data_IF_830988736892
#
_entry.id   IF_830988736892
#
_cell.length_a   1.000
_cell.length_b   1.000
_cell.length_c   1.000
_cell.angle_alpha   90.00
_cell.angle_beta   90.00
_cell.angle_gamma   90.00
#
_symmetry.space_group_name_H-M   'P 1'
#
loop_
_entity.id
_entity.type
_entity.pdbx_description
1 polymer ?
#
# COMPACT_ATOMS: atom_id res chain seq x y z
N UNK A 1 44.41 -3.41 -36.56
CA UNK A 1 44.20 -2.98 -37.54
C UNK A 1 42.44 -2.90 -37.78
N UNK A 2 42.20 -4.78 -37.83
CA UNK A 2 40.81 -5.60 -38.19
C UNK A 2 39.63 -5.03 -37.05
N UNK A 3 40.14 -4.60 -35.32
CA UNK A 3 39.53 -4.99 -34.72
C UNK A 3 38.50 -3.29 -34.53
N UNK A 4 39.37 -1.91 -34.95
CA UNK A 4 38.88 -0.97 -34.76
C UNK A 4 37.49 -0.73 -35.73
N UNK A 5 38.12 -1.18 -37.19
CA UNK A 5 36.81 -1.38 -38.22
C UNK A 5 35.77 -1.97 -38.07
N UNK A 6 35.86 -3.16 -37.27
CA UNK A 6 34.56 -4.13 -36.98
C UNK A 6 33.85 -3.12 -35.72
N UNK A 7 33.96 -2.62 -34.69
CA UNK A 7 33.53 -1.71 -33.88
C UNK A 7 32.83 -0.65 -35.12
N UNK A 8 33.64 0.30 -35.57
CA UNK A 8 32.85 1.31 -36.46
C UNK A 8 31.84 1.05 -37.05
N UNK A 9 31.90 -0.32 -38.08
CA UNK A 9 31.10 -1.23 -39.00
C UNK A 9 30.17 -1.62 -37.81
N UNK A 10 29.73 -2.28 -36.73
CA UNK A 10 28.83 -2.44 -35.89
C UNK A 10 28.16 -1.56 -35.55
N UNK A 11 28.84 0.40 -35.39
CA UNK A 11 27.77 1.09 -34.92
C UNK A 11 26.82 2.15 -35.82
N UNK A 12 27.18 1.56 -37.10
CA UNK A 12 26.80 2.08 -38.66
C UNK A 12 25.25 0.96 -38.87
N UNK A 13 25.17 0.14 -38.13
CA UNK A 13 24.42 -0.60 -38.05
C UNK A 13 23.33 -0.75 -37.41
N UNK A 14 23.03 -0.14 -36.24
CA UNK A 14 22.33 0.31 -34.97
C UNK A 14 21.08 0.98 -34.93
N UNK A 15 20.21 0.20 -35.09
CA UNK A 15 18.53 1.52 -35.04
C UNK A 15 19.10 2.38 -34.11
N UNK A 16 17.96 3.24 -34.63
CA UNK A 16 18.02 4.64 -33.52
C UNK A 16 17.89 4.39 -32.23
N UNK A 17 17.19 3.46 -31.70
CA UNK A 17 16.50 3.07 -30.21
C UNK A 17 18.60 2.36 -29.58
N UNK A 18 18.86 1.89 -30.47
CA UNK A 18 20.10 1.23 -29.66
C UNK A 18 21.28 2.35 -29.79
N UNK A 19 21.59 3.39 -30.48
CA UNK A 19 22.16 4.55 -30.43
C UNK A 19 21.78 5.09 -29.13
N UNK A 20 20.52 5.13 -28.97
CA UNK A 20 20.07 6.19 -27.59
C UNK A 20 20.48 5.53 -26.29
N UNK A 21 20.56 3.72 -26.18
CA UNK A 21 20.70 3.23 -25.45
C UNK A 21 22.33 3.11 -24.85
N UNK A 22 23.51 3.25 -26.28
CA UNK A 22 24.80 3.38 -25.83
C UNK A 22 24.91 4.55 -25.27
N UNK A 23 24.48 5.96 -25.95
CA UNK A 23 24.98 7.46 -25.66
C UNK A 23 24.36 7.77 -24.33
N UNK A 24 23.82 7.11 -23.65
CA UNK A 24 23.24 7.20 -22.20
C UNK A 24 23.82 6.33 -21.50
N UNK A 25 25.27 6.44 -21.00
CA UNK A 25 25.52 6.61 -19.88
C UNK A 25 25.16 7.51 -18.62
N UNK A 26 23.66 7.20 -17.80
CA UNK A 26 23.53 7.93 -16.86
C UNK A 26 24.87 7.57 -15.98
N UNK A 27 24.82 8.82 -15.16
CA UNK A 27 26.44 9.17 -14.11
C UNK A 27 25.53 7.73 -13.18
N UNK A 28 26.50 6.92 -12.73
CA UNK A 28 26.52 5.60 -12.19
C UNK A 28 25.38 5.18 -11.00
N UNK A 29 24.43 6.00 -11.09
CA UNK A 29 23.71 5.80 -9.54
C UNK A 29 22.31 5.65 -10.16
N UNK A 30 21.75 6.53 -11.29
CA UNK A 30 20.53 6.89 -11.24
C UNK A 30 19.58 5.38 -11.90
N UNK A 31 20.29 5.11 -12.63
CA UNK A 31 19.50 3.84 -13.28
C UNK A 31 19.61 2.28 -12.87
N UNK A 32 20.72 2.12 -11.99
CA UNK A 32 20.79 1.17 -10.81
C UNK A 32 19.78 1.41 -10.04
N UNK A 33 19.64 2.43 -9.17
CA UNK A 33 18.42 2.44 -8.45
C UNK A 33 17.34 1.63 -9.16
N UNK A 34 16.89 2.25 -10.51
CA UNK A 34 15.40 1.84 -10.50
C UNK A 34 15.71 0.48 -11.06
N UNK A 35 16.26 -0.39 -10.73
CA UNK A 35 16.47 -1.72 -10.74
C UNK A 35 15.81 -2.29 -9.61
N UNK A 36 16.30 -1.67 -8.30
CA UNK A 36 15.95 -2.00 -7.15
C UNK A 36 14.63 -1.10 -6.37
N UNK A 37 13.65 -0.25 -7.47
CA UNK A 37 12.82 0.48 -7.26
C UNK A 37 11.80 -0.89 -7.41
N UNK A 38 10.72 -1.34 -6.44
CA UNK A 38 9.96 -2.06 -6.94
C UNK A 38 9.24 -2.95 -5.32
N UNK A 39 10.34 -3.12 -4.62
CA UNK A 39 9.37 -3.77 -3.42
C UNK A 39 8.96 -2.73 -2.42
N UNK A 40 9.29 -1.84 -2.41
CA UNK A 40 9.05 -0.50 -1.32
C UNK A 40 7.50 0.01 -2.21
N UNK A 41 7.47 0.08 -2.99
CA UNK A 41 6.74 0.97 -4.00
C UNK A 41 5.03 -0.29 -4.36
N UNK A 42 5.35 -1.73 -4.09
CA UNK A 42 4.24 -2.26 -4.01
C UNK A 42 3.54 -2.22 -2.70
N UNK A 43 4.48 -2.59 -1.47
CA UNK A 43 4.19 -1.97 -0.31
C UNK A 43 3.61 -1.12 -0.07
N UNK A 44 4.09 -0.28 -0.08
CA UNK A 44 3.13 1.40 -0.01
C UNK A 44 1.67 1.37 -0.96
N UNK A 45 0.80 0.19 -1.64
CA UNK A 45 -0.30 -0.08 -1.77
C UNK A 45 -1.20 -0.19 -0.34
N UNK A 46 -0.46 -0.82 0.24
CA UNK A 46 -1.31 -1.32 1.33
C UNK A 46 -1.29 0.12 2.45
N UNK A 47 -0.64 1.82 2.16
CA UNK A 47 -0.92 2.33 2.83
C UNK A 47 -1.89 3.60 2.31
N UNK A 48 -2.41 2.89 1.08
CA UNK A 48 -3.66 3.90 -0.08
C UNK A 48 -4.49 2.86 -0.10
N UNK A 49 -4.95 1.93 1.35
CA UNK A 49 -5.98 1.07 1.23
C UNK A 49 -7.17 2.17 1.38
N UNK A 50 -8.42 1.29 1.45
CA UNK A 50 -9.87 2.11 2.25
C UNK A 50 -9.87 2.40 3.36
N UNK A 51 -9.38 1.64 4.09
CA UNK A 51 -8.96 1.97 5.58
C UNK A 51 -8.57 3.55 5.74
N UNK A 52 -7.34 3.65 5.40
CA UNK A 52 -6.42 5.06 4.99
C UNK A 52 -8.04 5.95 4.97
N UNK A 53 -8.31 5.44 3.51
CA UNK A 53 -9.54 6.82 3.22
C UNK A 53 -10.49 7.01 3.85
N UNK A 54 -10.85 5.97 5.14
CA UNK A 54 -12.00 6.11 5.96
C UNK A 54 -11.40 6.77 7.10
N UNK A 55 -10.20 6.41 7.80
CA UNK A 55 -9.67 7.20 8.60
C UNK A 55 -9.38 8.73 8.33
N UNK A 56 -8.58 9.17 7.42
CA UNK A 56 -7.91 10.33 6.72
C UNK A 56 -9.43 11.10 6.56
N UNK A 57 -10.19 10.46 5.55
CA UNK A 57 -11.28 11.66 5.71
C UNK A 57 -12.50 11.92 6.91
N UNK A 58 -12.53 11.03 7.56
CA UNK A 58 -13.04 11.36 9.50
C UNK A 58 -11.86 12.43 9.87
N UNK A 59 -10.14 11.85 9.29
CA UNK A 59 -9.48 12.92 10.57
C UNK A 59 -9.77 14.57 9.57
N UNK A 60 -9.68 14.64 8.88
CA UNK A 60 -9.75 15.92 8.03
C UNK A 60 -11.16 16.86 7.93
N UNK A 61 -12.52 15.99 8.38
CA UNK A 61 -13.80 16.55 8.14
C UNK A 61 -13.90 16.60 9.38
N UNK A 62 -14.11 16.00 10.70
CA UNK A 62 -13.80 16.40 11.93
C UNK A 62 -12.95 17.01 12.31
N UNK A 63 -11.51 17.22 11.91
CA UNK A 63 -10.67 17.98 13.15
C UNK A 63 -9.81 19.05 11.97
N UNK A 64 -10.13 19.29 11.07
CA UNK A 64 -9.32 19.58 9.63
C UNK A 64 -8.09 19.43 9.56
N UNK A 65 -6.95 20.18 9.44
CA UNK A 65 -5.75 20.19 9.24
C UNK A 65 -4.86 19.60 10.43
N UNK A 66 -5.24 19.23 11.72
CA UNK A 66 -5.35 19.10 13.05
C UNK A 66 -4.34 17.51 13.48
N UNK A 67 -4.69 17.04 12.59
CA UNK A 67 -4.14 15.63 12.51
C UNK A 67 -3.48 15.04 11.69
N UNK A 68 -2.62 15.85 10.64
CA UNK A 68 -1.41 15.86 9.58
C UNK A 68 0.02 15.46 10.53
N UNK A 69 -0.24 15.71 11.52
CA UNK A 69 1.46 15.43 12.35
C UNK A 69 1.35 13.96 12.29
N UNK A 70 0.13 13.03 12.43
CA UNK A 70 -0.29 11.80 12.71
C UNK A 70 0.16 11.24 11.70
N UNK A 71 0.08 11.63 10.14
CA UNK A 71 0.19 10.43 8.58
C UNK A 71 1.98 10.76 8.93
N UNK A 72 2.64 11.99 9.26
CA UNK A 72 4.42 12.16 9.38
C UNK A 72 4.96 11.87 10.37
N UNK A 73 4.13 11.17 11.75
CA UNK A 73 4.65 10.60 12.90
C UNK A 73 4.81 9.30 11.81
N UNK A 74 3.70 8.46 11.47
CA UNK A 74 3.30 7.31 11.32
C UNK A 74 4.21 6.77 10.34
N UNK A 75 4.42 7.74 9.22
CA UNK A 75 5.47 7.44 8.20
C UNK A 75 6.53 7.76 8.60
N UNK A 76 7.29 7.90 9.63
CA UNK A 76 8.58 7.66 10.10
C UNK A 76 8.83 6.49 10.36
N UNK A 77 7.51 6.21 11.61
CA UNK A 77 7.73 5.23 12.05
C UNK A 77 7.82 3.68 11.16
N UNK A 78 6.97 3.67 10.31
CA UNK A 78 7.20 3.15 9.02
C UNK A 78 8.69 2.79 8.28
N UNK A 79 8.83 4.11 8.11
CA UNK A 79 10.30 4.02 7.65
C UNK A 79 11.11 2.94 7.92
N UNK A 80 11.21 3.23 9.63
CA UNK A 80 12.20 2.71 10.22
C UNK A 80 11.93 1.45 10.35
N UNK A 81 10.86 0.60 10.40
CA UNK A 81 10.00 -0.78 10.41
C UNK A 81 10.33 -1.51 9.63
N UNK A 82 9.64 -1.25 8.02
CA UNK A 82 10.27 -1.28 6.78
C UNK A 82 11.62 -1.53 6.44
N UNK A 83 12.89 -0.86 6.86
CA UNK A 83 13.73 -0.72 6.39
C UNK A 83 14.77 -2.08 7.41
N UNK A 84 14.38 -2.07 8.87
CA UNK A 84 14.48 -3.10 9.61
C UNK A 84 14.29 -4.42 8.78
N UNK A 85 12.96 -4.46 8.70
CA UNK A 85 12.65 -5.73 8.16
C UNK A 85 13.14 -6.23 6.40
N UNK A 86 13.59 -5.01 5.54
CA UNK A 86 14.02 -5.57 4.70
C UNK A 86 15.56 -6.07 4.97
N UNK A 87 16.21 -5.06 5.82
CA UNK A 87 17.56 -5.57 6.22
C UNK A 87 17.58 -7.17 6.75
N UNK A 88 16.02 -7.32 7.23
CA UNK A 88 16.63 -8.87 7.61
C UNK A 88 16.92 -10.07 6.66
N UNK A 89 15.36 -9.65 5.68
CA UNK A 89 15.54 -10.06 4.07
C UNK A 89 16.85 -10.39 3.96
N UNK A 90 17.07 -9.02 3.78
CA UNK A 90 18.57 -8.99 2.75
C UNK A 90 19.86 -9.88 3.20
N UNK A 91 19.86 -9.59 4.54
CA UNK A 91 20.84 -10.35 5.22
C UNK A 91 21.04 -11.80 5.19
N UNK A 92 19.29 -12.24 6.40
CA UNK A 92 19.49 -13.85 6.13
C UNK A 92 18.84 -14.23 5.07
N UNK A 93 18.18 -13.98 4.52
CA UNK A 93 17.32 -14.56 3.59
C UNK A 93 15.83 -15.16 3.73
N UNK A 94 15.49 -14.88 5.23
CA UNK A 94 14.58 -15.33 6.01
C UNK A 94 13.31 -14.14 5.37
N UNK A 95 12.09 -14.45 5.56
CA UNK A 95 11.05 -13.56 6.21
C UNK A 95 10.97 -13.15 7.00
N UNK A 96 10.01 -12.24 7.64
CA UNK A 96 10.04 -12.27 9.02
C UNK A 96 8.94 -13.45 9.94
N UNK A 97 8.21 -13.78 9.17
CA UNK A 97 7.41 -14.77 10.05
C UNK A 97 8.05 -16.47 10.02
N UNK A 98 9.15 -16.27 8.88
CA UNK A 98 9.91 -17.40 9.30
C UNK A 98 11.06 -17.31 10.05
N UNK A 99 11.64 -16.24 10.18
CA UNK A 99 12.32 -15.73 11.27
C UNK A 99 11.97 -15.55 12.73
N UNK A 100 10.88 -15.30 12.78
CA UNK A 100 10.09 -15.62 14.04
C UNK A 100 10.05 -16.87 14.75
N UNK A 101 9.31 -17.68 13.58
CA UNK A 101 9.52 -19.31 13.90
C UNK A 101 10.36 -20.00 14.72
N UNK A 102 11.77 -19.90 13.89
CA UNK A 102 12.89 -20.07 13.92
C UNK A 102 13.82 -19.81 14.92
N UNK A 103 13.85 -18.23 15.18
CA UNK A 103 14.30 -17.78 16.10
C UNK A 103 13.66 -17.74 17.99
N UNK A 104 12.64 -17.78 17.58
CA UNK A 104 11.81 -16.96 18.78
C UNK A 104 11.13 -18.52 19.76
N UNK A 105 11.23 -18.46 20.79
CA UNK A 105 10.31 -19.35 21.30
C UNK A 105 8.93 -19.81 20.71
N UNK A 106 8.15 -20.77 20.94
CA UNK A 106 7.02 -21.41 19.86
C UNK A 106 6.00 -21.01 20.89
N UNK A 107 6.17 -20.20 22.27
CA UNK A 107 5.28 -19.74 22.92
C UNK A 107 4.48 -18.02 22.90
N UNK A 108 5.60 -17.77 22.16
CA UNK A 108 6.32 -16.01 21.80
C UNK A 108 5.46 -16.16 20.43
N UNK A 109 6.46 -16.82 19.64
CA UNK A 109 5.78 -17.00 18.12
C UNK A 109 4.77 -17.30 17.46
N UNK A 110 4.00 -18.43 18.17
CA UNK A 110 2.88 -18.42 17.27
C UNK A 110 1.49 -17.37 18.00
N UNK A 111 1.71 -16.98 19.21
CA UNK A 111 0.57 -15.57 19.50
C UNK A 111 1.02 -14.33 18.60
N UNK A 112 2.38 -14.57 18.44
CA UNK A 112 2.66 -12.83 17.63
C UNK A 112 1.74 -13.19 16.10
N UNK A 113 3.01 -14.32 15.45
CA UNK A 113 2.16 -14.55 14.15
C UNK A 113 0.23 -14.97 14.23
N UNK A 114 -0.02 -15.38 15.05
CA UNK A 114 -1.79 -15.46 15.16
C UNK A 114 -2.32 -14.35 15.52
N UNK A 115 -1.36 -13.22 16.14
CA UNK A 115 -2.04 -11.64 16.26
C UNK A 115 -1.81 -11.43 14.64
N UNK A 116 -0.78 -11.59 13.99
CA UNK A 116 -0.50 -10.88 12.61
C UNK A 116 -2.02 -11.02 11.49
N UNK A 117 -2.12 -12.80 11.48
CA UNK A 117 -3.29 -13.33 10.97
C UNK A 117 -4.25 -12.52 11.22
N UNK A 118 -4.68 -12.57 12.19
CA UNK A 118 -6.27 -11.57 13.01
C UNK A 118 -5.76 -10.30 12.28
N UNK A 119 -5.00 -9.35 12.78
CA UNK A 119 -4.43 -8.20 11.50
C UNK A 119 -4.68 -8.55 10.02
N UNK A 120 -4.23 -9.69 9.49
CA UNK A 120 -4.48 -9.29 7.86
C UNK A 120 -5.84 -9.54 7.82
N UNK A 121 -6.83 -10.33 7.98
CA UNK A 121 -8.26 -10.64 8.19
C UNK A 121 -9.01 -9.00 8.68
N UNK A 122 -8.55 -8.71 9.81
CA UNK A 122 -9.16 -6.75 9.60
C UNK A 122 -9.02 -6.46 8.39
N UNK A 123 -7.60 -5.93 8.13
CA UNK A 123 -7.52 -5.50 7.60
C UNK A 123 -8.02 -5.75 5.35
N UNK A 124 -7.93 -7.00 5.20
CA UNK A 124 -8.96 -7.48 4.35
C UNK A 124 -10.17 -7.32 4.55
N UNK A 125 -10.74 -6.97 5.18
CA UNK A 125 -12.37 -6.62 5.50
C UNK A 125 -12.34 -5.37 5.00
N UNK A 126 -11.09 -4.15 5.83
CA UNK A 126 -11.41 -2.99 5.37
C UNK A 126 -11.29 -3.12 3.69
N UNK A 127 -10.67 -3.50 3.28
CA UNK A 127 -9.97 -3.64 1.68
C UNK A 127 -11.13 -4.15 1.00
N UNK A 128 -12.16 -4.97 0.98
CA UNK A 128 -12.71 -5.55 0.30
C UNK A 128 -14.55 -4.92 0.43
N UNK A 129 -14.45 -4.18 1.79
CA UNK A 129 -15.66 -3.12 1.72
C UNK A 129 -15.15 -2.08 0.99
N UNK A 130 -13.77 -1.28 1.12
CA UNK A 130 -13.34 -0.13 -0.25
C UNK A 130 -13.87 -0.55 -1.50
N UNK A 131 -13.53 -1.91 -2.19
CA UNK A 131 -14.10 -2.84 -2.80
C UNK A 131 -15.51 -2.37 -3.95
N UNK A 132 -16.12 -2.73 -2.63
CA UNK A 132 -17.64 -2.94 -2.82
C UNK A 132 -18.16 -1.71 -2.73
N UNK A 133 -17.65 -1.31 -1.89
CA UNK A 133 -18.43 0.22 -1.78
C UNK A 133 -18.15 1.24 -3.50
N UNK A 134 -17.04 1.77 -3.78
CA UNK A 134 -16.77 1.85 -5.18
C UNK A 134 -17.60 0.86 -6.18
N UNK A 135 -17.89 -0.34 -6.01
CA UNK A 135 -19.07 -0.76 -7.17
C UNK A 135 -20.62 -0.20 -6.77
N UNK A 136 -20.36 0.29 -5.66
CA UNK A 136 -21.90 0.28 -5.33
C UNK A 136 -21.98 1.89 -6.01
N UNK A 137 -20.84 2.96 -5.93
CA UNK A 137 -20.54 3.95 -6.17
C UNK A 137 -20.61 4.19 -8.29
N UNK A 138 -20.00 3.15 -8.66
CA UNK A 138 -19.97 3.19 -9.40
C UNK A 138 -20.97 2.44 -10.59
N UNK A 139 -21.87 1.24 -10.00
CA UNK A 139 -22.45 0.24 -11.04
C UNK A 139 -23.89 0.23 -9.84
N UNK A 140 -24.26 0.98 -8.57
CA UNK A 140 -25.17 0.88 -8.38
C UNK A 140 -25.06 -0.52 -7.39
N UNK A 141 -24.24 -1.26 -7.75
CA UNK A 141 -24.37 -3.04 -6.98
C UNK A 141 -24.76 -2.99 -5.59
N UNK A 142 -25.24 -4.04 -4.79
CA UNK A 142 -24.95 -3.26 -3.24
C UNK A 142 -23.99 -4.12 -2.64
N UNK A 143 -24.11 -3.99 -1.75
CA UNK A 143 -22.41 -3.89 -1.02
C UNK A 143 -22.07 -5.64 -0.27
N UNK A 144 -23.05 -6.22 -0.62
CA UNK A 144 -22.96 -7.90 -0.12
C UNK A 144 -22.56 -8.55 -1.80
N UNK A 145 -22.63 -8.18 -2.96
CA UNK A 145 -22.77 -8.64 -4.12
C UNK A 145 -21.24 -8.21 -5.18
N UNK A 146 -21.06 -6.54 -3.89
CA UNK A 146 -19.68 -6.39 -4.57
C UNK A 146 -18.65 -6.75 -4.18
N UNK A 147 -18.52 -7.07 -2.62
CA UNK A 147 -17.78 -7.44 -1.53
C UNK A 147 -17.25 -9.23 -2.37
N UNK A 148 -18.38 -9.92 -3.31
CA UNK A 148 -17.87 -11.00 -3.17
C UNK A 148 -17.70 -11.05 -4.74
N UNK A 149 -17.70 -10.10 -5.10
CA UNK A 149 -17.49 -9.67 -6.94
C UNK A 149 -15.77 -9.19 -6.67
N UNK A 150 -16.04 -9.02 -5.64
CA UNK A 150 -14.25 -8.24 -5.59
C UNK A 150 -13.61 -9.21 -4.87
N UNK A 151 -13.37 -9.47 -4.04
CA UNK A 151 -13.11 -11.53 -3.11
C UNK A 151 -12.64 -12.29 -4.33
N UNK A 152 -13.91 -12.57 -5.14
CA UNK A 152 -13.26 -13.37 -5.96
C UNK A 152 -12.80 -13.32 -7.12
N UNK A 153 -12.59 -11.63 -7.40
CA UNK A 153 -11.83 -11.39 -8.57
C UNK A 153 -10.33 -11.34 -8.29
N UNK A 154 -10.23 -11.09 -6.62
CA UNK A 154 -9.04 -10.95 -6.18
C UNK A 154 -7.91 -12.52 -6.09
N UNK A 155 -9.01 -13.46 -5.35
CA UNK A 155 -8.75 -15.00 -5.42
C UNK A 155 -7.96 -15.01 -6.93
N UNK A 156 -8.64 -15.31 -7.71
CA UNK A 156 -8.49 -15.61 -9.46
C UNK A 156 -7.35 -14.58 -10.14
N UNK A 157 -7.30 -13.63 -9.34
CA UNK A 157 -5.82 -13.00 -9.45
C UNK A 157 -4.82 -13.70 -9.07
N UNK A 158 -4.84 -14.24 -7.84
CA UNK A 158 -3.64 -14.41 -6.70
C UNK A 158 -3.35 -16.01 -7.32
N UNK A 159 -4.10 -16.61 -7.68
CA UNK A 159 -4.07 -18.21 -8.06
C UNK A 159 -3.99 -18.39 -9.17
N UNK A 160 -3.77 -17.29 -10.32
CA UNK A 160 -3.93 -17.01 -11.77
C UNK A 160 -2.68 -16.40 -12.62
N UNK A 161 -2.05 -15.66 -11.82
CA UNK A 161 -1.07 -15.08 -11.99
C UNK A 161 0.26 -15.22 -11.69
N UNK A 162 1.60 -14.79 -12.72
CA UNK A 162 2.65 -14.67 -12.05
C UNK A 162 2.96 -13.34 -11.06
N UNK A 163 3.53 -13.37 -9.58
CA UNK A 163 4.06 -12.06 -9.22
C UNK A 163 4.20 -10.65 -9.66
N UNK A 164 5.52 -10.99 -11.06
CA UNK A 164 5.50 -9.67 -11.66
C UNK A 164 4.31 -9.15 -12.13
N UNK A 165 3.70 -10.23 -12.65
CA UNK A 165 1.99 -9.38 -13.50
C UNK A 165 1.58 -8.13 -12.28
N UNK A 166 1.48 -8.98 -11.08
CA UNK A 166 0.59 -8.87 -10.19
C UNK A 166 1.20 -7.06 -9.45
N UNK A 167 2.22 -7.56 -9.58
CA UNK A 167 3.34 -6.18 -9.09
C UNK A 167 3.01 -4.79 -9.82
N UNK A 168 3.22 -5.16 -11.40
CA UNK A 168 2.82 -4.18 -12.49
C UNK A 168 1.38 -3.80 -12.38
N UNK A 169 0.65 -4.33 -11.80
CA UNK A 169 -0.62 -3.57 -12.02
C UNK A 169 -1.14 -3.06 -10.71
N UNK A 170 0.02 -3.47 -9.40
CA UNK A 170 -0.15 -2.69 -8.40
C UNK A 170 0.63 -1.47 -8.56
N UNK A 171 1.63 -0.63 -9.03
CA UNK A 171 2.04 -0.01 -9.32
C UNK A 171 1.59 0.91 -10.42
N UNK A 172 0.84 0.38 -11.58
CA UNK A 172 0.14 1.25 -12.40
C UNK A 172 -1.25 1.61 -11.26
N UNK A 173 -2.05 0.97 -10.28
CA UNK A 173 -3.49 1.38 -9.74
C UNK A 173 -3.08 2.70 -8.97
N UNK A 174 -1.72 2.01 -7.93
CA UNK A 174 -1.13 3.61 -6.77
C UNK A 174 -0.91 4.46 -7.83
N UNK A 175 -0.33 4.51 -8.99
CA UNK A 175 0.17 5.66 -10.10
C UNK A 175 -1.17 6.60 -10.52
N UNK A 176 -2.53 5.53 -10.65
CA UNK A 176 -3.87 6.45 -11.16
C UNK A 176 -4.41 6.82 -9.66
N UNK A 177 -4.26 6.32 -8.66
CA UNK A 177 -4.94 7.03 -7.47
C UNK A 177 -4.28 8.31 -6.69
N UNK A 178 -2.82 7.95 -7.32
CA UNK A 178 -1.51 9.52 -6.73
C UNK A 178 -2.15 10.25 -7.16
N UNK A 179 -2.17 10.31 -8.87
CA UNK A 179 -3.04 11.01 -9.84
C UNK A 179 -4.52 11.40 -9.82
N UNK A 180 -4.98 11.06 -8.99
CA UNK A 180 -6.44 11.92 -8.79
C UNK A 180 -6.32 12.14 -7.86
N UNK A 181 -5.70 11.86 -6.31
CA UNK A 181 -5.45 13.19 -5.30
C UNK A 181 -4.84 14.32 -5.75
N UNK A 182 -3.75 14.21 -6.71
CA UNK A 182 -3.64 15.45 -6.52
C UNK A 182 -4.21 16.40 -7.77
N UNK A 183 -5.26 15.51 -8.95
CA UNK A 183 -6.30 16.49 -9.55
C UNK A 183 -6.83 17.29 -8.40
N UNK A 184 -7.51 16.66 -7.86
CA UNK A 184 -8.21 16.80 -6.73
C UNK A 184 -8.19 17.96 -5.30
N UNK A 185 -6.62 17.64 -5.51
CA UNK A 185 -6.23 18.99 -4.55
C UNK A 185 -5.85 20.48 -5.42
N UNK A 186 -5.70 19.91 -6.52
CA UNK A 186 -5.80 21.55 -7.33
C UNK A 186 -7.17 22.15 -7.30
N UNK A 187 -7.99 21.30 -7.13
CA UNK A 187 -9.47 22.09 -7.50
C UNK A 187 -10.09 22.57 -5.90
N UNK A 188 -9.10 22.58 -4.92
CA UNK A 188 -9.75 23.05 -3.48
C UNK A 188 -8.65 23.93 -3.15
N UNK A 189 -9.03 25.17 -2.06
CA UNK A 189 -8.48 26.40 -1.64
C UNK A 189 -7.80 25.60 -0.24
N UNK A 190 -7.03 25.07 -0.45
CA UNK A 190 -5.98 24.96 1.12
C UNK A 190 -5.27 26.19 2.04
N UNK A 191 -5.30 26.04 2.67
CA UNK A 191 -4.53 27.12 3.74
C UNK A 191 -3.56 26.77 4.12
N UNK A 192 -2.48 26.44 3.20
CA UNK A 192 -1.38 25.64 3.53
C UNK A 192 -0.28 26.39 4.59
N UNK A 193 -0.39 27.35 4.97
CA UNK A 193 0.22 27.89 6.16
C UNK A 193 0.02 26.97 7.68
N UNK A 194 -1.17 26.91 7.99
CA UNK A 194 -1.75 25.75 8.81
C UNK A 194 -1.84 24.53 8.63
N UNK A 195 -1.49 24.33 7.28
CA UNK A 195 -1.27 22.45 6.69
C UNK A 195 0.03 22.34 7.42
N UNK A 196 1.39 23.14 6.89
CA UNK A 196 2.52 22.64 7.33
C UNK A 196 2.82 23.42 8.62
N UNK A 197 2.05 23.92 9.20
CA UNK A 197 2.38 24.10 10.81
C UNK A 197 1.85 22.61 10.98
N UNK A 198 0.77 22.04 10.97
CA UNK A 198 0.14 20.58 11.28
C UNK A 198 0.73 19.62 10.76
N UNK A 199 1.47 19.70 9.44
CA UNK A 199 2.26 18.39 9.81
C UNK A 199 3.22 18.08 10.92
N UNK A 200 4.15 19.32 11.05
CA UNK A 200 5.05 19.43 12.51
C UNK A 200 5.05 19.37 13.74
N UNK A 201 3.84 20.23 14.02
CA UNK A 201 3.38 20.55 15.30
C UNK A 201 2.25 19.63 15.99
N UNK A 202 2.01 18.57 16.79
CA UNK A 202 1.33 17.66 16.92
C UNK A 202 0.31 18.69 18.12
N UNK A 203 -1.09 18.55 17.84
CA UNK A 203 -2.64 18.82 18.27
C UNK A 203 -3.10 17.39 18.60
N UNK A 204 -3.42 17.25 19.50
CA UNK A 204 -4.31 16.37 20.27
C UNK A 204 -5.74 17.24 20.56
N UNK A 205 -7.12 17.35 19.39
CA UNK A 205 -8.32 17.89 19.93
C UNK A 205 -9.27 16.80 20.83
N UNK A 206 -9.54 17.72 21.95
CA UNK A 206 -11.01 16.59 22.40
C UNK A 206 -11.74 15.63 21.30
N UNK A 207 -11.89 14.60 21.66
CA UNK A 207 -12.18 13.21 20.89
C UNK A 207 -12.04 12.81 19.84
N UNK A 208 -10.31 13.33 19.27
CA UNK A 208 -9.20 12.80 18.73
C UNK A 208 -8.93 11.38 18.83
N UNK A 209 -8.49 11.03 19.76
CA UNK A 209 -8.06 9.94 19.78
C UNK A 209 -8.34 8.39 19.20
N UNK A 210 -9.69 8.32 19.31
CA UNK A 210 -10.06 7.25 18.14
C UNK A 210 -9.80 7.54 16.71
N UNK A 211 -9.21 8.52 16.15
CA UNK A 211 -9.30 9.19 14.81
C UNK A 211 -7.63 8.89 15.09
N UNK A 212 -7.06 9.34 15.67
CA UNK A 212 -5.85 9.13 15.79
C UNK A 212 -4.97 8.06 15.66
N UNK A 213 -5.87 6.70 16.40
CA UNK A 213 -4.98 5.64 16.74
C UNK A 213 -5.99 4.84 15.54
N UNK A 214 -6.41 5.16 14.59
CA UNK A 214 -7.18 4.65 13.43
C UNK A 214 -6.36 5.09 12.46
N UNK A 215 -6.03 6.33 12.37
CA UNK A 215 -4.78 6.61 11.14
C UNK A 215 -3.74 6.34 10.87
N UNK A 216 -3.19 5.83 12.66
CA UNK A 216 -1.44 5.34 13.10
C UNK A 216 -1.81 4.23 12.46
N UNK A 217 -3.31 3.29 12.77
CA UNK A 217 -2.68 1.96 12.43
C UNK A 217 -3.32 1.38 11.06
N UNK A 218 -3.87 2.23 10.71
CA UNK A 218 -4.46 2.21 9.35
C UNK A 218 -2.81 2.22 8.79
N UNK A 219 -1.59 3.33 8.83
CA UNK A 219 -0.84 3.32 8.02
C UNK A 219 0.61 2.17 8.64
N UNK A 220 0.57 2.21 10.02
CA UNK A 220 1.54 0.96 10.49
C UNK A 220 1.17 -0.30 10.91
N UNK A 221 0.82 -1.18 9.54
CA UNK A 221 0.06 -1.84 9.28
C UNK A 221 1.21 -3.28 9.56
N UNK A 222 0.75 -4.04 10.46
CA UNK A 222 1.79 -4.92 11.04
C UNK A 222 2.13 -6.41 9.67
N UNK A 223 0.89 -6.18 9.01
CA UNK A 223 0.93 -7.93 8.14
C UNK A 223 2.01 -7.24 6.67
N UNK A 224 1.69 -5.77 6.31
CA UNK A 224 3.01 -5.37 5.96
C UNK A 224 4.15 -5.58 6.26
N UNK A 225 4.68 -5.56 7.09
CA UNK A 225 6.08 -5.81 7.55
C UNK A 225 6.59 -6.93 6.84
N UNK A 226 5.70 -8.16 7.30
CA UNK A 226 5.05 -9.53 6.61
C UNK A 226 5.74 -9.44 5.76
N UNK A 227 4.71 -9.21 4.86
CA UNK A 227 4.49 -8.89 3.11
C UNK A 227 6.05 -8.62 2.39
N UNK A 228 6.47 -7.35 2.93
CA UNK A 228 7.56 -6.54 2.50
C UNK A 228 8.74 -7.78 2.59
N UNK A 229 9.08 -8.08 3.81
CA UNK A 229 10.17 -9.20 4.44
C UNK A 229 10.25 -10.56 2.76
N UNK A 230 8.68 -10.67 2.91
CA UNK A 230 8.84 -11.82 1.73
C UNK A 230 9.00 -11.56 0.55
N UNK A 231 8.63 -10.28 0.17
CA UNK A 231 9.08 -10.09 -1.41
C UNK A 231 10.72 -9.35 -1.67
N UNK A 232 11.06 -9.17 0.00
CA UNK A 232 12.66 -9.11 -0.18
C UNK A 232 13.49 -10.30 -0.56
N UNK A 233 12.61 -11.27 0.62
CA UNK A 233 13.38 -12.71 0.48
C UNK A 233 13.25 -13.35 -1.26
N UNK A 234 12.06 -12.99 -1.25
CA UNK A 234 11.81 -13.89 -3.60
C UNK A 234 13.10 -12.74 -4.50
N UNK A 235 14.18 -11.86 -3.80
CA UNK A 235 14.93 -11.53 -4.80
C UNK A 235 16.22 -12.32 -4.37
N UNK A 236 16.18 -13.25 -3.20
CA UNK A 236 17.57 -14.36 -2.78
C UNK A 236 18.44 -12.94 -2.96
N UNK A 237 18.46 -12.03 -2.40
CA UNK A 237 19.83 -11.24 -2.35
C UNK A 237 21.04 -11.60 -1.32
N UNK A 238 20.63 -12.62 -0.20
CA UNK A 238 21.70 -13.61 0.74
C UNK A 238 22.59 -13.73 0.11
N UNK A 239 22.25 -14.23 -1.46
CA UNK A 239 23.26 -14.89 -2.23
C UNK A 239 24.33 -14.61 -2.51
N UNK A 240 24.22 -13.10 -2.63
CA UNK A 240 25.40 -12.05 -3.59
C UNK A 240 26.37 -12.06 -2.41
N UNK A 241 27.86 -11.82 -3.01
CA UNK A 241 28.80 -10.97 -2.19
C UNK A 241 28.53 -9.95 -1.50
N UNK A 242 29.48 -10.01 -0.38
CA UNK A 242 29.40 -9.10 0.82
C UNK A 242 29.12 -7.33 0.60
N UNK A 243 29.42 -7.04 -0.79
CA UNK A 243 29.91 -5.90 -1.32
C UNK A 243 28.21 -5.57 -2.32
N UNK A 244 28.07 -6.79 -2.90
CA UNK A 244 26.68 -6.43 -3.44
C UNK A 244 25.37 -6.19 -2.32
N UNK A 245 25.94 -6.99 -0.73
CA UNK A 245 25.32 -7.06 -0.23
C UNK A 245 24.60 -5.73 0.45
N UNK A 246 26.40 -4.84 0.72
CA UNK A 246 26.06 -3.41 1.07
C UNK A 246 25.08 -2.64 -0.03
N UNK A 247 25.35 -2.73 -0.87
CA UNK A 247 24.99 -1.96 -1.94
C UNK A 247 23.33 -2.26 -2.27
N UNK A 248 22.60 -3.65 -1.94
CA UNK A 248 21.47 -3.51 -2.23
C UNK A 248 20.94 -3.17 -0.91
N UNK A 249 21.02 -2.89 0.61
CA UNK A 249 21.12 -2.09 1.70
C UNK A 249 20.75 -0.90 1.31
N UNK A 250 21.63 -0.11 0.71
CA UNK A 250 21.79 1.55 0.19
C UNK A 250 20.39 1.31 -0.40
N UNK A 251 20.16 0.63 -1.60
CA UNK A 251 19.36 1.06 -2.47
C UNK A 251 17.73 0.77 -2.02
N UNK A 252 17.86 -0.22 -1.40
CA UNK A 252 16.70 -0.39 -0.56
C UNK A 252 15.88 0.72 0.28
N UNK A 253 17.00 0.89 1.63
CA UNK A 253 16.69 2.69 1.93
C UNK A 253 16.12 3.57 1.30
N UNK A 254 16.85 3.56 -0.03
CA UNK A 254 16.33 4.43 -0.91
C UNK A 254 14.94 4.48 -1.58
N UNK A 255 14.98 2.97 -1.78
CA UNK A 255 13.06 2.45 -2.35
C UNK A 255 12.32 2.81 -1.22
N UNK A 256 12.24 2.21 -0.37
CA UNK A 256 11.83 2.27 1.01
C UNK A 256 11.38 4.40 1.16
N UNK A 257 12.33 4.93 1.34
CA UNK A 257 11.94 6.36 2.06
C UNK A 257 11.33 6.81 1.26
N UNK A 258 12.05 6.85 -0.58
CA UNK A 258 10.80 7.33 -1.38
C UNK A 258 9.24 7.28 -1.51
N UNK A 259 9.22 5.38 -1.47
CA UNK A 259 7.70 4.75 -1.45
C UNK A 259 6.97 4.89 -0.33
N UNK A 260 7.79 5.55 0.60
CA UNK A 260 6.60 5.74 2.23
C UNK A 260 6.16 7.81 2.06
N UNK A 261 7.96 8.34 1.18
CA UNK A 261 7.03 9.47 1.48
C UNK A 261 5.91 9.88 0.18
N UNK A 262 5.94 8.76 -0.48
CA UNK A 262 4.40 8.72 -2.51
C UNK A 262 3.13 8.79 -1.19
N UNK A 263 3.14 7.80 -0.16
CA UNK A 263 2.02 7.42 0.72
C UNK A 263 2.17 8.36 1.59
N UNK A 264 3.14 8.97 2.25
CA UNK A 264 2.78 10.29 3.22
C UNK A 264 1.57 11.35 2.59
N UNK A 265 2.32 11.53 1.37
CA UNK A 265 1.80 12.60 0.30
C UNK A 265 0.35 12.35 0.00
N UNK A 266 0.26 11.21 -0.59
CA UNK A 266 -1.01 11.02 -0.60
C UNK A 266 -1.82 10.70 0.61
N UNK A 267 -1.69 10.22 1.51
CA UNK A 267 -2.56 10.07 3.11
C UNK A 267 -2.65 11.68 3.40
N UNK A 268 -1.34 12.34 3.11
CA UNK A 268 -1.91 13.97 3.74
C UNK A 268 -2.88 14.56 2.74
N UNK A 269 -2.83 14.48 1.12
CA UNK A 269 -3.90 14.65 0.18
C UNK A 269 -5.08 14.50 0.59
N UNK A 270 -5.75 12.87 1.36
CA UNK A 270 -6.54 13.01 1.50
C UNK A 270 -7.09 13.84 3.13
N UNK A 271 -6.51 14.17 3.63
CA UNK A 271 -7.09 14.71 5.18
C UNK A 271 -6.98 16.44 4.39
N UNK A 272 -6.12 16.38 3.77
CA UNK A 272 -5.96 18.19 3.33
C UNK A 272 -7.51 18.52 2.27
N UNK A 273 -7.59 17.57 1.89
CA UNK A 273 -9.33 17.37 0.52
C UNK A 273 -10.27 17.29 1.43
N UNK A 274 -10.14 16.78 2.57
CA UNK A 274 -11.29 16.22 3.30
C UNK A 274 -11.64 17.77 3.78
N UNK A 275 -10.40 18.18 4.52
CA UNK A 275 -10.08 19.95 5.70
C UNK A 275 -11.04 21.04 4.95
N UNK A 276 -10.41 20.85 3.57
CA UNK A 276 -10.88 22.16 2.63
C UNK A 276 -12.18 22.16 2.36
N UNK A 277 -13.11 20.83 1.97
CA UNK A 277 -13.79 20.81 1.97
C UNK A 277 -14.87 20.29 3.01
N UNK A 278 -14.75 19.40 3.39
CA UNK A 278 -16.07 19.09 4.40
C UNK A 278 -15.59 19.61 5.80
N UNK A 279 -14.69 19.60 6.30
CA UNK A 279 -14.37 20.77 7.52
C UNK A 279 -15.02 22.04 7.26
N UNK A 280 -14.56 23.32 6.39
CA UNK A 280 -15.09 24.20 6.01
C UNK A 280 -17.24 24.64 6.03
N UNK A 281 -17.50 23.06 5.62
CA UNK A 281 -18.80 23.34 5.81
C UNK A 281 -19.66 22.83 6.78
N UNK A 282 -19.01 22.36 7.71
CA UNK A 282 -19.51 21.71 9.16
C UNK A 282 -19.91 20.39 8.84
N UNK A 283 -19.86 19.30 7.55
CA UNK A 283 -20.10 17.99 7.20
C UNK A 283 -18.85 17.07 7.57
N UNK A 284 -19.24 16.01 8.68
CA UNK A 284 -18.75 15.48 8.94
C UNK A 284 -19.21 14.46 7.45
N UNK A 285 -18.21 13.39 7.88
CA UNK A 285 -18.19 12.43 6.56
C UNK A 285 -18.46 11.26 7.54
N UNK A 286 -19.27 10.06 7.13
CA UNK A 286 -19.87 9.00 7.95
C UNK A 286 -20.10 7.82 7.27
N UNK A 287 -20.08 8.56 5.99
CA UNK A 287 -19.52 6.83 5.10
C UNK A 287 -18.86 7.45 3.51
N UNK A 288 -18.08 6.63 3.15
CA UNK A 288 -16.94 7.04 1.61
C UNK A 288 -18.24 7.32 0.82
N UNK A 289 -19.23 6.76 0.50
CA UNK A 289 -19.69 7.19 -0.43
C UNK A 289 -20.68 8.65 -0.05
N UNK A 290 -20.79 9.17 0.46
CA UNK A 290 -21.09 10.71 0.91
C UNK A 290 -20.02 11.65 0.44
N UNK A 291 -18.71 10.92 0.22
CA UNK A 291 -17.58 11.54 -0.19
C UNK A 291 -18.10 11.85 -1.21
N UNK A 292 -18.47 10.93 -2.51
CA UNK A 292 -19.05 10.89 -3.69
C UNK A 292 -20.09 12.58 -3.68
N UNK A 293 -20.91 11.82 -3.20
CA UNK A 293 -21.61 12.96 -3.41
C UNK A 293 -21.90 14.72 -3.10
N UNK A 294 -20.57 14.97 -2.21
CA UNK A 294 -20.25 16.37 -1.74
C UNK A 294 -19.11 16.33 -2.61
N UNK A 295 -18.17 15.32 -3.12
CA UNK A 295 -17.40 16.06 -3.97
C UNK A 295 -18.13 16.68 -5.47
N UNK A 296 -18.82 15.92 -6.20
CA UNK A 296 -19.68 16.38 -7.71
C UNK A 296 -19.71 18.04 -7.28
N UNK A 297 -20.76 18.46 -6.23
CA UNK A 297 -21.49 19.44 -6.36
C UNK A 297 -20.00 21.04 -5.92
N UNK A 298 -18.99 20.34 -5.29
CA UNK A 298 -18.16 21.33 -5.11
C UNK A 298 -16.73 21.79 -6.05
N UNK A 299 -16.52 20.60 -6.67
CA UNK A 299 -15.35 20.08 -7.96
C UNK A 299 -15.70 19.89 -8.77
N UNK A 300 -17.24 19.54 -9.20
CA UNK A 300 -17.49 18.97 -10.83
C UNK A 300 -17.88 17.93 -10.83
N UNK A 301 -18.66 17.46 -11.70
CA UNK A 301 -19.46 16.03 -12.22
C UNK A 301 -18.36 14.95 -12.32
N UNK A 302 -16.99 15.23 -12.67
CA UNK A 302 -16.19 14.12 -12.61
C UNK A 302 -15.46 13.51 -11.45
N UNK A 303 -15.20 14.61 -10.44
CA UNK A 303 -14.85 14.11 -9.17
C UNK A 303 -15.02 12.93 -8.65
N UNK A 304 -16.47 12.97 -7.85
CA UNK A 304 -16.72 11.42 -7.66
C UNK A 304 -16.58 10.63 -8.52
N UNK A 305 -16.40 10.56 -10.17
CA UNK A 305 -16.66 9.20 -10.65
C UNK A 305 -15.21 8.65 -10.47
N UNK A 306 -14.00 10.04 -10.56
CA UNK A 306 -12.66 9.79 -10.11
C UNK A 306 -11.98 9.32 -9.10
N UNK A 307 -12.93 9.63 -8.16
CA UNK A 307 -13.42 9.55 -6.65
C UNK A 307 -13.29 7.75 -6.47
N UNK A 308 -14.28 7.60 -6.79
CA UNK A 308 -14.75 6.22 -7.13
C UNK A 308 -14.04 4.83 -7.61
N UNK A 309 -13.15 5.02 -9.11
CA UNK A 309 -12.36 4.73 -9.73
C UNK A 309 -10.82 4.46 -9.12
N UNK A 310 -10.81 5.51 -8.45
CA UNK A 310 -9.59 5.77 -7.39
C UNK A 310 -9.78 4.26 -6.04
N UNK A 311 -10.55 4.05 -5.56
CA UNK A 311 -11.28 3.62 -4.26
C UNK A 311 -11.24 1.86 -5.07
N UNK A 312 -11.75 1.69 -6.29
CA UNK A 312 -11.94 0.52 -6.57
C UNK A 312 -10.40 0.04 -6.73
N UNK A 313 -9.56 0.57 -7.41
CA UNK A 313 -8.24 0.80 -7.94
C UNK A 313 -7.69 -0.01 -6.70
N UNK A 314 -7.91 0.76 -5.11
CA UNK A 314 -7.39 0.65 -4.12
C UNK A 314 -7.63 -0.06 -3.86
N UNK A 315 -9.15 -0.14 -3.27
CA UNK A 315 -9.65 -1.53 -2.66
C UNK A 315 -9.31 -3.00 -3.26
N UNK A 316 -9.50 -2.94 -4.62
CA UNK A 316 -8.79 -4.29 -5.40
C UNK A 316 -7.22 -4.86 -4.97
N UNK A 317 -6.07 -3.48 -5.29
CA UNK A 317 -5.01 -3.53 -4.90
C UNK A 317 -4.40 -3.95 -3.79
N UNK A 318 -5.08 -3.17 -3.13
CA UNK A 318 -4.93 -3.64 -1.20
C UNK A 318 -5.52 -4.87 -0.87
N UNK A 319 -6.39 -5.70 -1.31
CA UNK A 319 -7.11 -6.68 -1.06
C UNK A 319 -6.13 -7.91 -1.80
N UNK A 320 -5.56 -7.66 -2.70
CA UNK A 320 -4.10 -8.46 -3.34
C UNK A 320 -3.28 -8.32 -2.11
N UNK A 321 -2.98 -7.12 -1.54
CA UNK A 321 -1.70 -7.32 -0.82
C UNK A 321 -1.84 -8.03 0.80
N UNK A 322 -2.82 -7.71 1.49
CA UNK A 322 -3.17 -8.39 1.95
C UNK A 322 -3.46 -9.77 2.32
N UNK A 323 -4.25 -10.32 1.33
CA UNK A 323 -4.53 -11.55 0.88
C UNK A 323 -2.83 -12.52 0.66
N UNK A 324 -1.54 -11.44 0.15
CA UNK A 324 0.09 -11.92 -0.13
C UNK A 324 0.04 -12.20 1.27
N UNK A 325 0.35 -11.75 2.56
CA UNK A 325 0.83 -11.16 3.74
C UNK A 325 0.06 -12.40 4.57
N UNK A 326 -1.27 -12.47 4.39
CA UNK A 326 -1.79 -13.65 5.08
C UNK A 326 -1.41 -15.17 4.89
N UNK A 327 -1.02 -15.37 3.27
CA UNK A 327 -0.17 -16.70 3.12
C UNK A 327 0.93 -16.79 3.45
N UNK A 328 2.07 -15.26 3.23
CA UNK A 328 3.34 -15.45 3.62
C UNK A 328 2.91 -15.70 5.24
N UNK A 329 2.56 -14.89 6.06
CA UNK A 329 2.11 -15.54 8.03
C UNK A 329 1.85 -17.02 7.91
N UNK A 330 1.31 -17.25 6.86
CA UNK A 330 0.38 -18.32 7.42
C UNK A 330 1.06 -19.83 7.16
N UNK A 331 2.05 -19.72 5.92
CA UNK A 331 3.15 -20.65 5.44
C UNK A 331 4.32 -20.38 6.44
N UNK A 332 4.90 -19.14 7.21
CA UNK A 332 5.92 -18.99 8.14
C UNK A 332 5.67 -19.55 9.39
N UNK A 333 4.64 -19.72 9.74
CA UNK A 333 4.20 -21.22 10.89
C UNK A 333 4.44 -22.04 11.12
N UNK A 334 4.58 -22.52 9.44
CA UNK A 334 5.17 -23.47 9.22
C UNK A 334 6.66 -23.73 9.23
N UNK A 335 7.51 -22.59 8.81
CA UNK A 335 8.78 -22.26 8.44
C UNK A 335 8.92 -22.72 7.08
N UNK A 336 7.81 -22.34 6.36
CA UNK A 336 7.51 -22.18 4.53
C UNK A 336 8.28 -21.19 4.46
N UNK A 337 8.24 -20.69 3.42
CA UNK A 337 8.43 -19.79 2.26
C UNK A 337 6.57 -19.23 1.66
N UNK A 338 6.57 -17.97 1.20
CA UNK A 338 4.99 -18.10 0.73
C UNK A 338 5.18 -18.02 -0.73
N UNK A 339 4.60 -18.88 -1.12
CA UNK A 339 4.06 -20.19 -2.70
C UNK A 339 2.93 -20.06 -2.82
N UNK A 340 2.55 -19.22 -3.74
CA UNK A 340 0.78 -19.44 -4.26
C UNK A 340 0.51 -20.96 -4.50
N UNK A 341 1.42 -21.48 -5.11
CA UNK A 341 0.99 -23.19 -5.22
C UNK A 341 1.18 -24.63 -4.41
N UNK A 342 1.36 -23.60 -3.31
CA UNK A 342 1.73 -24.20 -1.69
C UNK A 342 0.71 -24.46 -0.95
N UNK A 343 0.35 -25.59 0.22
CA UNK A 343 -1.10 -25.90 0.24
C UNK A 343 -1.15 -24.66 1.49
N UNK A 344 -0.52 -24.37 2.57
CA UNK A 344 -0.37 -23.42 3.64
C UNK A 344 -0.75 -22.01 3.34
N UNK A 345 0.50 -21.31 2.47
CA UNK A 345 0.10 -20.35 1.74
C UNK A 345 -1.28 -20.04 1.00
N UNK A 346 -1.82 -20.64 0.42
CA UNK A 346 -3.00 -21.01 0.13
C UNK A 346 -4.06 -20.84 1.24
N UNK A 347 -4.30 -21.74 2.38
CA UNK A 347 -5.19 -21.66 3.02
C UNK A 347 -5.10 -20.26 4.18
N UNK A 348 -3.65 -19.62 3.83
CA UNK A 348 -3.57 -18.31 4.63
C UNK A 348 -4.44 -17.47 3.49
N UNK A 349 -4.31 -16.94 2.28
CA UNK A 349 -5.09 -16.26 1.83
C UNK A 349 -6.56 -16.70 2.17
N UNK A 350 -6.95 -17.60 1.92
CA UNK A 350 -8.33 -18.14 1.49
C UNK A 350 -9.22 -17.72 3.14
N UNK A 351 -8.24 -17.99 4.11
CA UNK A 351 -8.71 -17.77 5.42
C UNK A 351 -9.02 -16.45 5.87
N UNK A 352 -8.09 -15.43 5.58
CA UNK A 352 -7.90 -14.25 5.42
C UNK A 352 -9.21 -13.53 4.37
N UNK A 353 -9.34 -13.41 3.40
CA UNK A 353 -10.36 -13.35 2.37
C UNK A 353 -11.35 -13.41 2.66
N UNK A 354 -11.35 -15.15 3.13
CA UNK A 354 -12.95 -15.88 3.47
C UNK A 354 -13.81 -15.06 4.35
N UNK A 355 -12.48 -15.52 5.96
CA UNK A 355 -13.76 -14.67 7.24
C UNK A 355 -13.88 -13.72 6.88
N UNK A 356 -12.99 -12.64 6.27
CA UNK A 356 -13.57 -11.17 5.92
C UNK A 356 -14.61 -11.11 5.49
N UNK A 357 -14.37 -11.98 3.86
CA UNK A 357 -16.12 -11.97 3.46
C UNK A 357 -17.48 -12.57 4.69
N UNK A 358 -17.26 -13.16 5.20
CA UNK A 358 -18.47 -13.73 6.35
C UNK A 358 -18.51 -13.13 7.07
N UNK A 359 -17.42 -11.60 7.87
CA UNK A 359 -17.84 -10.92 8.56
C UNK A 359 -18.49 -9.93 7.66
N UNK A 360 -18.52 -9.14 6.59
CA UNK A 360 -19.11 -8.24 5.95
C UNK A 360 -20.38 -8.65 6.01
N UNK A 361 -21.11 -9.58 5.57
CA UNK A 361 -22.48 -10.63 5.87
C UNK A 361 -23.06 -9.68 7.43
N UNK A 362 -22.36 -9.78 8.56
CA UNK A 362 -23.16 -9.25 9.69
C UNK A 362 -22.55 -7.70 9.85
N UNK A 363 -22.17 -6.89 9.17
CA UNK A 363 -21.80 -5.27 9.49
C UNK A 363 -23.13 -4.60 8.84
N UNK A 364 -23.77 -3.66 10.08
CA UNK A 364 -24.40 -3.29 9.46
C UNK A 364 -24.02 -1.79 8.50
N UNK A 365 -23.02 -0.91 8.58
CA UNK A 365 -22.57 -0.11 8.09
C UNK A 365 -20.80 -0.05 7.77
N UNK A 366 -20.90 -0.06 6.24
CA UNK A 366 -19.68 -0.64 5.95
C UNK A 366 -18.39 0.49 6.46
N UNK A 367 -18.96 2.15 6.67
CA UNK A 367 -17.58 2.80 6.79
C UNK A 367 -17.12 2.07 8.68
N UNK A 368 -17.71 1.91 9.40
CA UNK A 368 -17.28 1.32 10.55
C UNK A 368 -16.64 -0.07 10.12
N UNK A 369 -17.04 -0.87 9.39
CA UNK A 369 -16.05 -1.88 9.10
C UNK A 369 -15.01 -1.52 8.16
N UNK A 370 -14.55 -0.12 7.80
CA UNK A 370 -13.79 0.08 7.11
C UNK A 370 -12.51 0.72 8.13
N UNK A 371 -12.56 1.66 9.55
CA UNK A 371 -12.07 2.14 11.07
C UNK A 371 -11.83 1.00 11.69
N UNK A 372 -12.34 -0.66 11.52
CA UNK A 372 -11.86 -1.44 12.72
C UNK A 372 -10.65 -1.95 11.89
#
# INVERSE_FOLDING_TARGET
>A
LSSAASDVYKRQNMNILDKLKINHRPSAGALDLLKYIGPGLLVTVGFIDPGNWASNFAAGSEFGYALLWVVTLSTIMLIVLQHNVAHLGIVTGLCLSEAATQYCPKWIARPVLGSAVLASISTSLAEILGGAIALQMLLDIPIVWGSILTTLFVIIMLFSNSYKKIERAIIAFVSVIGLSFLYELFLVDIDWPMAVRAWVVPSIPQGSMLIIMSVLGAVVMPHNLFLHSEVIQSHEYNKQDEGSIRKVLKYEFYDTLFSMIVGWAINSAMILLAAATFFKTNTQVEELQQAKSLLDPLLGNNAGLIFALALLMAGISSTITSGMAAGSIFAGIFGESYHIKDIHSRIGVLLSLGVALVIIFFIDNPFYGCLL
#
